data_IF_498538613121
#
_entry.id   IF_498538613121
#
_cell.length_a   1.000
_cell.length_b   1.000
_cell.length_c   1.000
_cell.angle_alpha   90.00
_cell.angle_beta   90.00
_cell.angle_gamma   90.00
#
_symmetry.space_group_name_H-M   'P 1'
#
loop_
_entity.id
_entity.type
_entity.pdbx_description
1 polymer ?
#
# COMPACT_ATOMS: atom_id res chain seq x y z
N UNK A 1 1.08 5.60 10.34
CA UNK A 1 1.02 4.28 9.89
C UNK A 1 1.76 3.23 11.24
N UNK A 2 0.91 2.37 11.72
CA UNK A 2 1.67 1.94 12.77
C UNK A 2 2.59 0.65 12.64
N UNK A 3 3.59 0.19 13.14
CA UNK A 3 4.50 -0.47 13.20
C UNK A 3 4.67 -1.44 12.23
N UNK A 4 3.28 -2.33 12.83
CA UNK A 4 2.55 -3.34 12.26
C UNK A 4 2.33 -3.75 11.00
N UNK A 5 1.81 -2.29 10.29
CA UNK A 5 1.41 -2.15 9.04
C UNK A 5 3.29 -2.32 8.02
N UNK A 6 4.17 -1.96 8.71
CA UNK A 6 4.80 -2.30 7.68
C UNK A 6 5.86 -3.21 7.88
N UNK A 7 5.72 -4.08 8.40
CA UNK A 7 6.30 -5.94 8.87
C UNK A 7 5.16 -6.20 8.00
N UNK A 8 4.02 -6.16 8.14
CA UNK A 8 2.76 -7.01 7.41
C UNK A 8 3.27 -6.79 5.74
N UNK A 9 4.04 -5.36 5.28
CA UNK A 9 4.11 -5.24 3.74
C UNK A 9 5.59 -5.88 3.48
N UNK A 10 6.20 -5.84 4.51
CA UNK A 10 7.52 -6.35 4.30
C UNK A 10 7.46 -7.69 3.98
N UNK A 11 6.82 -8.46 4.92
CA UNK A 11 6.40 -9.47 4.81
C UNK A 11 6.02 -10.56 3.38
N UNK A 12 4.90 -9.00 2.38
CA UNK A 12 4.20 -9.49 1.83
C UNK A 12 4.74 -9.11 0.35
N UNK A 13 6.07 -8.64 0.82
CA UNK A 13 7.17 -8.20 -0.44
C UNK A 13 7.97 -9.65 -0.60
N UNK A 14 7.96 -10.51 0.31
CA UNK A 14 8.69 -12.35 0.41
C UNK A 14 7.99 -12.75 -0.18
N UNK A 15 6.94 -13.04 0.42
CA UNK A 15 6.22 -14.28 0.04
C UNK A 15 5.42 -13.80 -1.43
N UNK A 16 5.22 -12.58 -1.91
CA UNK A 16 4.70 -12.91 -3.20
C UNK A 16 3.36 -12.50 -3.13
N UNK A 17 2.59 -11.76 -1.93
CA UNK A 17 1.46 -11.67 -1.63
C UNK A 17 0.93 -9.76 -2.14
N UNK A 18 -0.17 -9.75 -2.08
CA UNK A 18 -0.90 -7.99 -2.66
C UNK A 18 -0.18 -7.26 -1.37
N UNK A 19 0.70 -6.20 -1.65
CA UNK A 19 1.16 -5.04 -0.46
C UNK A 19 0.33 -3.75 -0.57
N UNK A 20 -0.48 -3.39 0.29
CA UNK A 20 -0.86 -2.39 0.88
C UNK A 20 -0.12 -1.33 1.27
N UNK A 21 -0.13 -0.41 0.97
CA UNK A 21 0.70 1.00 1.40
C UNK A 21 -0.18 2.20 1.40
N UNK A 22 -0.05 3.43 2.64
CA UNK A 22 -0.61 4.39 2.85
C UNK A 22 0.04 5.27 2.86
N UNK A 23 -0.20 6.32 2.06
CA UNK A 23 0.75 7.58 1.74
C UNK A 23 0.67 8.74 2.10
N UNK A 24 0.99 9.79 2.77
CA UNK A 24 0.71 10.77 3.72
C UNK A 24 1.51 12.01 2.16
N UNK A 25 0.86 12.96 1.58
CA UNK A 25 1.48 13.90 1.01
C UNK A 25 0.69 14.93 1.20
N UNK A 26 1.41 16.25 1.75
CA UNK A 26 0.73 17.74 1.98
C UNK A 26 -0.56 16.93 3.25
N UNK A 27 -1.51 17.41 3.02
CA UNK A 27 -2.53 16.85 3.67
C UNK A 27 -3.57 16.27 2.72
N UNK A 28 -2.96 15.75 2.16
CA UNK A 28 -3.56 14.34 1.24
C UNK A 28 -3.20 13.48 1.74
N UNK A 29 -4.17 11.70 1.25
CA UNK A 29 -3.96 10.32 2.05
C UNK A 29 -4.13 9.95 0.21
N UNK A 30 -3.14 9.07 0.42
CA UNK A 30 -2.98 7.95 -1.04
C UNK A 30 -2.85 6.39 -0.62
N UNK A 31 -3.62 5.41 -0.76
CA UNK A 31 -3.31 4.17 -1.21
C UNK A 31 -2.53 3.20 -1.91
N UNK A 32 -1.65 3.06 -2.31
CA UNK A 32 -1.09 2.24 -3.20
C UNK A 32 -1.14 1.07 -3.06
N UNK A 33 -2.11 -0.28 -3.69
CA UNK A 33 -2.17 -1.56 -3.99
C UNK A 33 -1.49 -2.11 -5.55
N UNK A 34 -0.48 -3.10 -4.45
CA UNK A 34 0.59 -3.58 -5.77
C UNK A 34 0.14 -5.20 -5.83
N UNK A 35 -0.66 -5.25 -6.69
CA UNK A 35 -0.69 -7.14 -6.90
C UNK A 35 0.55 -7.92 -6.53
N UNK A 36 0.07 -9.35 -6.53
CA UNK A 36 0.82 -10.21 -5.98
C UNK A 36 1.70 -10.30 -7.49
N UNK A 37 1.52 -10.69 -8.26
CA UNK A 37 2.45 -10.67 -9.57
C UNK A 37 3.33 -9.52 -9.75
N UNK A 38 3.22 -8.16 -8.93
CA UNK A 38 3.41 -7.09 -9.47
C UNK A 38 3.69 -6.70 -10.74
N UNK A 39 2.39 -7.08 -11.24
CA UNK A 39 2.50 -6.63 -12.58
C UNK A 39 1.44 -5.65 -13.00
N UNK A 40 0.59 -4.92 -11.81
CA UNK A 40 -0.26 -4.14 -11.95
C UNK A 40 -0.04 -3.35 -10.28
N UNK A 41 -0.32 -1.94 -10.25
CA UNK A 41 -0.25 -1.06 -9.37
C UNK A 41 -1.77 -0.17 -9.40
N UNK A 42 -2.55 0.10 -8.29
CA UNK A 42 -3.31 0.77 -8.47
C UNK A 42 -3.19 2.03 -7.11
N UNK A 43 -3.98 3.24 -7.33
CA UNK A 43 -3.51 4.54 -6.52
C UNK A 43 -4.95 4.32 -5.54
N UNK A 44 -5.33 5.02 -4.89
CA UNK A 44 -6.76 5.53 -4.69
C UNK A 44 -6.29 6.57 -3.68
N UNK A 45 -7.17 7.77 -3.87
CA UNK A 45 -7.22 9.00 -3.17
C UNK A 45 -8.20 9.27 -2.17
N UNK A 46 -7.56 9.01 -1.04
CA UNK A 46 -8.36 8.75 0.50
C UNK A 46 -9.60 9.95 0.21
N UNK A 47 -9.49 10.98 -0.66
CA UNK A 47 -10.86 12.02 -0.34
C UNK A 47 -11.97 11.81 -1.44
N UNK A 48 -11.69 10.58 -2.44
CA UNK A 48 -12.72 9.79 -3.10
C UNK A 48 -13.84 9.16 -2.41
N UNK A 49 -13.31 9.17 -1.11
CA UNK A 49 -14.52 8.17 -0.35
C UNK A 49 -14.36 8.51 1.37
#
# INVERSE_FOLDING_TARGET
MSSMDQASNTNSAQDGSRILSAFQVNDERFFVITEADRGSTTILLAREY
#
